data_IF_387164904890
#
_entry.id   IF_387164904890
#
_cell.length_a   1.000
_cell.length_b   1.000
_cell.length_c   1.000
_cell.angle_alpha   90.00
_cell.angle_beta   90.00
_cell.angle_gamma   90.00
#
_symmetry.space_group_name_H-M   'P 1'
#
loop_
_entity.id
_entity.type
_entity.pdbx_description
1 polymer ?
#
# COMPACT_ATOMS: atom_id res chain seq x y z
N UNK A 1 -2.31 23.64 68.97
CA UNK A 1 -3.24 24.45 69.22
C UNK A 1 -3.33 24.67 67.26
N UNK A 2 -4.72 24.16 67.67
CA UNK A 2 -5.81 24.28 66.30
C UNK A 2 -5.47 23.12 65.16
N UNK A 3 -6.00 21.75 64.85
CA UNK A 3 -7.05 20.94 64.61
C UNK A 3 -8.43 22.22 63.84
N UNK A 4 -8.04 21.81 62.39
CA UNK A 4 -9.63 21.27 61.68
C UNK A 4 -9.07 20.56 60.30
N UNK A 5 -9.71 19.28 61.08
CA UNK A 5 -11.23 18.73 60.62
C UNK A 5 -11.75 18.82 59.49
N UNK A 6 -11.63 18.54 58.23
CA UNK A 6 -12.52 17.70 57.25
C UNK A 6 -12.83 16.48 56.92
N UNK A 7 -13.76 15.97 57.12
CA UNK A 7 -13.40 14.47 56.68
C UNK A 7 -13.81 14.19 55.64
N UNK A 8 -13.05 12.78 55.38
CA UNK A 8 -13.78 12.08 54.26
C UNK A 8 -15.11 11.75 53.52
N UNK A 9 -15.05 11.64 52.44
CA UNK A 9 -15.47 10.88 51.06
C UNK A 9 -15.05 9.91 50.57
N UNK A 10 -14.97 8.90 50.92
CA UNK A 10 -15.03 7.28 50.08
C UNK A 10 -15.90 7.49 49.71
N UNK A 11 -16.31 6.83 48.01
CA UNK A 11 -16.29 7.16 46.91
C UNK A 11 -15.96 5.63 46.14
N UNK A 12 -16.03 4.59 46.75
CA UNK A 12 -15.92 2.84 46.10
C UNK A 12 -16.96 2.86 45.30
N UNK A 13 -16.62 2.87 44.16
CA UNK A 13 -17.84 1.94 43.06
C UNK A 13 -16.38 1.60 42.39
N UNK A 14 -16.19 -0.07 42.35
CA UNK A 14 -17.29 -0.63 42.26
C UNK A 14 -17.70 -1.21 40.46
N UNK A 15 -16.40 -2.45 40.55
CA UNK A 15 -16.82 -3.42 39.13
C UNK A 15 -16.97 -3.08 37.72
N UNK A 16 -16.88 -3.36 36.67
CA UNK A 16 -16.61 -4.44 35.78
C UNK A 16 -15.11 -4.11 34.79
N UNK A 17 -14.91 -5.30 34.85
CA UNK A 17 -14.01 -5.57 33.35
C UNK A 17 -14.82 -5.40 31.84
N UNK A 18 -15.02 -4.67 30.98
CA UNK A 18 -15.11 -4.46 29.85
C UNK A 18 -14.50 -4.69 28.94
N UNK A 19 -15.09 -6.12 28.47
CA UNK A 19 -13.92 -6.51 26.95
C UNK A 19 -14.22 -5.07 25.82
N UNK A 20 -12.78 -4.65 25.46
CA UNK A 20 -13.28 -3.98 24.26
C UNK A 20 -13.06 -4.95 23.26
N UNK A 21 -14.17 -5.13 22.74
CA UNK A 21 -15.36 -5.95 21.61
C UNK A 21 -14.52 -4.59 20.54
N UNK A 22 -13.94 -5.02 19.64
CA UNK A 22 -13.89 -4.39 18.11
C UNK A 22 -15.02 -4.60 17.75
N UNK A 23 -16.19 -3.86 17.81
CA UNK A 23 -17.44 -3.79 17.03
C UNK A 23 -16.67 -3.69 15.59
N UNK A 24 -16.67 -4.54 14.88
CA UNK A 24 -16.86 -4.54 13.42
C UNK A 24 -18.16 -4.06 12.65
N UNK A 25 -17.93 -2.64 12.52
CA UNK A 25 -19.24 -2.56 11.83
C UNK A 25 -19.66 -3.14 10.39
N UNK A 26 -20.31 -3.69 10.88
CA UNK A 26 -20.58 -5.07 9.43
C UNK A 26 -21.64 -3.92 8.31
N UNK A 27 -20.95 -3.43 7.47
CA UNK A 27 -21.44 -2.88 6.43
C UNK A 27 -22.48 -3.87 4.99
N UNK A 28 -23.70 -3.15 4.95
CA UNK A 28 -24.52 -3.65 4.46
C UNK A 28 -24.52 -4.25 2.98
N UNK A 29 -24.28 -5.04 2.27
CA UNK A 29 -24.03 -5.68 0.80
C UNK A 29 -24.81 -5.79 -0.13
N UNK A 30 -25.07 -4.45 -0.74
CA UNK A 30 -26.09 -3.94 -1.78
C UNK A 30 -25.20 -2.85 -2.21
N UNK A 31 -23.98 -2.48 -3.07
CA UNK A 31 -23.78 -2.32 -4.28
C UNK A 31 -22.34 -2.49 -4.25
N UNK A 32 -21.69 -3.00 -5.48
CA UNK A 32 -20.13 -3.65 -5.23
C UNK A 32 -19.38 -2.40 -5.69
N UNK A 33 -19.29 -1.70 -5.02
CA UNK A 33 -18.47 -0.24 -4.88
C UNK A 33 -17.37 -0.17 -3.83
N UNK A 34 -16.78 -1.41 -2.99
CA UNK A 34 -16.63 -0.86 -1.91
C UNK A 34 -15.17 -2.92 -2.10
N UNK A 35 -13.90 -2.48 -1.34
CA UNK A 35 -12.56 -1.64 -0.57
C UNK A 35 -11.74 -0.73 -1.27
N UNK A 36 -11.96 0.55 -2.17
CA UNK A 36 -10.97 1.37 -2.39
C UNK A 36 -10.68 1.94 -0.88
N UNK A 37 -10.29 1.41 0.06
CA UNK A 37 -10.09 2.24 1.06
C UNK A 37 -8.99 1.53 1.70
N UNK A 38 -7.55 2.10 1.50
CA UNK A 38 -6.08 1.62 1.69
C UNK A 38 -6.25 2.59 3.09
N UNK A 39 -5.94 2.06 3.86
CA UNK A 39 -5.76 2.91 5.22
C UNK A 39 -3.65 3.53 5.05
N UNK A 40 -3.95 4.53 4.28
CA UNK A 40 -2.89 5.20 4.48
C UNK A 40 -2.21 5.38 3.00
N UNK A 41 -2.75 5.69 2.04
CA UNK A 41 -2.42 6.73 0.53
C UNK A 41 -1.73 5.54 -0.22
N UNK A 42 -2.71 4.11 -0.14
CA UNK A 42 -2.06 3.24 -1.44
C UNK A 42 -2.90 3.02 -2.34
N UNK A 43 -2.53 2.61 -3.23
CA UNK A 43 -3.53 2.28 -4.59
C UNK A 43 -3.02 0.66 -5.07
N UNK A 44 -3.76 0.13 -5.93
CA UNK A 44 -3.62 -1.17 -6.17
C UNK A 44 -3.70 -1.65 -7.27
N UNK A 45 -3.58 -2.69 -8.04
CA UNK A 45 -4.02 -3.22 -9.36
C UNK A 45 -3.39 -4.84 -9.73
N UNK A 46 -3.94 -5.21 -9.57
CA UNK A 46 -3.72 -7.02 -10.28
C UNK A 46 -3.82 -6.91 -11.42
N UNK A 47 -3.05 -7.37 -12.60
CA UNK A 47 -2.89 -7.89 -14.19
C UNK A 47 -2.81 -9.23 -14.44
N UNK A 48 -3.06 -9.63 -15.19
CA UNK A 48 -3.10 -10.85 -15.82
C UNK A 48 -2.06 -10.85 -16.61
N UNK A 49 -1.08 -12.34 -17.06
CA UNK A 49 -0.24 -12.52 -18.12
C UNK A 49 1.25 -11.80 -18.27
N UNK A 50 2.03 -11.51 -17.41
CA UNK A 50 2.68 -10.65 -17.85
C UNK A 50 4.43 -11.01 -17.75
N UNK A 51 5.27 -10.70 -18.68
CA UNK A 51 6.35 -11.22 -18.63
C UNK A 51 7.18 -10.43 -18.13
N UNK A 52 8.63 -10.50 -18.30
CA UNK A 52 9.40 -9.34 -17.69
C UNK A 52 9.63 -8.31 -18.71
N UNK A 53 9.26 -8.70 -19.92
CA UNK A 53 9.50 -7.18 -20.87
C UNK A 53 8.11 -6.48 -21.14
N UNK A 54 6.89 -6.78 -20.49
CA UNK A 54 6.02 -5.90 -19.98
C UNK A 54 6.05 -5.17 -19.02
N UNK A 55 6.67 -5.82 -18.23
CA UNK A 55 7.17 -4.82 -16.87
C UNK A 55 8.06 -3.65 -17.26
N UNK A 56 9.37 -3.82 -17.86
CA UNK A 56 10.57 -3.29 -18.17
C UNK A 56 9.56 -2.09 -19.41
N UNK A 57 9.01 -2.41 -19.97
CA UNK A 57 7.99 -1.58 -21.08
C UNK A 57 7.53 -0.39 -20.77
N UNK A 58 6.94 -0.89 -19.39
CA UNK A 58 5.67 -0.19 -18.55
C UNK A 58 7.12 0.81 -17.87
N UNK A 59 7.48 0.54 -17.10
CA UNK A 59 8.90 1.71 -16.51
C UNK A 59 9.59 2.36 -17.00
N UNK A 60 10.04 2.00 -18.62
CA UNK A 60 10.34 2.86 -19.48
C UNK A 60 9.59 4.06 -20.46
N UNK A 61 8.45 3.18 -20.17
CA UNK A 61 7.38 4.87 -20.84
C UNK A 61 6.82 5.84 -19.51
N UNK A 62 6.90 5.14 -17.97
CA UNK A 62 7.06 6.32 -17.09
C UNK A 62 8.70 7.39 -17.24
N UNK A 63 9.71 6.14 -17.50
CA UNK A 63 10.98 7.17 -17.60
C UNK A 63 11.16 8.29 -18.82
N UNK A 64 10.22 7.95 -20.10
CA UNK A 64 9.89 8.37 -21.12
C UNK A 64 9.32 9.99 -20.74
N UNK A 65 8.48 9.97 -20.40
CA UNK A 65 7.51 10.64 -19.40
C UNK A 65 8.30 11.67 -18.23
N UNK A 66 9.61 11.36 -18.01
CA UNK A 66 10.26 11.82 -16.99
C UNK A 66 10.45 11.93 -15.60
N UNK A 67 9.75 10.33 -15.66
CA UNK A 67 9.99 9.96 -14.04
C UNK A 67 11.15 8.48 -13.76
N UNK A 68 11.96 9.09 -13.23
CA UNK A 68 13.06 8.09 -13.28
C UNK A 68 12.87 7.12 -11.94
N UNK A 69 13.19 5.97 -12.00
CA UNK A 69 13.17 4.87 -11.15
C UNK A 69 14.76 4.74 -10.52
N UNK A 70 14.69 3.97 -9.54
CA UNK A 70 15.99 4.08 -8.84
C UNK A 70 16.63 2.55 -9.10
N UNK A 71 15.82 1.55 -10.37
CA UNK A 71 16.24 0.43 -10.56
C UNK A 71 16.49 0.71 -12.76
N UNK A 72 17.65 0.41 -12.76
CA UNK A 72 17.62 0.13 -14.24
C UNK A 72 16.69 -0.55 -15.24
N UNK A 73 15.71 0.03 -15.97
CA UNK A 73 14.48 -1.18 -16.19
C UNK A 73 14.97 -2.19 -16.94
N UNK A 74 16.34 -2.19 -17.42
CA UNK A 74 16.39 -3.64 -18.40
C UNK A 74 17.36 -4.04 -17.35
N UNK A 75 17.22 -4.36 -16.57
CA UNK A 75 17.60 -5.53 -15.19
C UNK A 75 16.81 -5.59 -14.32
N UNK A 76 15.37 -5.56 -14.42
CA UNK A 76 14.37 -5.96 -14.09
C UNK A 76 14.31 -7.38 -14.45
N UNK A 77 14.36 -8.20 -13.67
CA UNK A 77 13.32 -9.74 -13.74
C UNK A 77 12.58 -9.97 -12.82
N UNK A 78 11.62 -10.22 -13.42
CA UNK A 78 10.17 -10.81 -12.41
C UNK A 78 10.11 -12.16 -11.04
N UNK A 79 10.97 -12.97 -12.00
CA UNK A 79 11.56 -13.89 -10.91
C UNK A 79 12.31 -13.48 -9.97
N UNK A 80 13.30 -12.71 -10.03
CA UNK A 80 14.27 -12.25 -8.87
C UNK A 80 13.27 -10.90 -8.00
N UNK A 81 12.01 -10.43 -8.79
CA UNK A 81 11.79 -8.79 -8.04
C UNK A 81 10.46 -9.29 -7.36
N UNK A 82 9.79 -10.96 -6.41
CA UNK A 82 8.94 -11.18 -5.74
C UNK A 82 9.40 -10.19 -4.41
N UNK A 83 8.26 -9.19 -4.32
CA UNK A 83 8.20 -8.45 -3.57
C UNK A 83 8.87 -6.89 -3.55
N UNK A 84 9.80 -6.68 -4.42
CA UNK A 84 10.12 -6.00 -4.64
C UNK A 84 9.70 -4.16 -5.18
N UNK A 85 10.55 -3.48 -4.56
CA UNK A 85 9.96 -2.24 -4.79
C UNK A 85 10.73 -1.17 -5.67
N UNK A 86 9.90 -0.42 -6.60
CA UNK A 86 10.64 0.35 -7.71
C UNK A 86 10.38 1.97 -7.24
N UNK A 87 11.29 2.58 -6.61
CA UNK A 87 11.04 3.96 -6.68
C UNK A 87 11.24 4.81 -7.29
N UNK A 88 9.83 5.34 -7.98
CA UNK A 88 10.34 6.38 -8.82
C UNK A 88 10.55 8.05 -8.23
N UNK A 89 11.31 8.35 -8.92
CA UNK A 89 11.37 10.58 -8.40
C UNK A 89 10.24 10.99 -9.54
N UNK A 90 10.16 12.35 -8.44
CA UNK A 90 9.23 13.68 -9.49
C UNK A 90 9.99 13.62 -10.70
N UNK A 91 9.37 14.26 -11.07
CA UNK A 91 9.99 14.81 -12.77
C UNK A 91 11.02 15.70 -12.30
N UNK A 92 12.07 16.41 -13.53
CA UNK A 92 12.18 17.18 -13.44
C UNK A 92 11.78 18.95 -13.34
N UNK A 93 10.77 18.55 -13.52
CA UNK A 93 9.47 19.38 -14.04
C UNK A 93 8.57 20.00 -12.84
N UNK A 94 9.05 18.81 -11.40
CA UNK A 94 8.28 18.99 -10.40
C UNK A 94 6.63 18.67 -10.50
N UNK A 95 6.95 18.05 -11.58
CA UNK A 95 5.00 17.35 -11.57
C UNK A 95 5.26 15.74 -10.80
N UNK A 96 4.50 15.89 -9.89
CA UNK A 96 4.57 14.42 -9.13
C UNK A 96 3.91 13.23 -9.82
N UNK A 97 4.67 12.13 -9.79
CA UNK A 97 3.95 11.06 -10.46
C UNK A 97 2.87 10.59 -9.44
N UNK A 98 1.73 9.84 -10.38
CA UNK A 98 0.32 9.93 -9.41
C UNK A 98 0.13 8.57 -9.76
N UNK A 99 -0.71 7.85 -9.16
CA UNK A 99 -1.28 6.51 -9.40
C UNK A 99 -1.41 6.02 -10.72
N UNK A 100 -2.59 6.58 -11.35
CA UNK A 100 -3.08 6.94 -12.60
C UNK A 100 -1.98 6.84 -13.43
N UNK A 101 -1.06 7.83 -13.54
CA UNK A 101 -0.14 7.57 -14.92
C UNK A 101 0.66 6.08 -14.21
N UNK A 102 0.97 5.66 -13.22
CA UNK A 102 1.18 4.25 -12.98
C UNK A 102 0.28 3.10 -13.48
N UNK A 103 -0.53 3.21 -13.29
CA UNK A 103 -2.04 2.26 -13.77
C UNK A 103 -1.57 2.23 -15.56
N UNK A 104 -2.05 3.47 -15.97
CA UNK A 104 -2.13 3.74 -17.37
C UNK A 104 -1.21 3.53 -17.97
N UNK A 105 0.40 3.35 -17.67
CA UNK A 105 1.69 2.79 -18.12
C UNK A 105 1.35 1.22 -18.21
N UNK A 106 1.07 0.72 -17.00
CA UNK A 106 0.82 -0.79 -16.79
C UNK A 106 0.06 -1.42 -18.15
N UNK A 107 -1.43 -0.50 -17.93
CA UNK A 107 -2.28 -1.17 -18.46
C UNK A 107 -1.95 -1.13 -20.29
N UNK A 108 -1.04 0.05 -20.51
CA UNK A 108 -0.28 -0.14 -22.29
C UNK A 108 -0.07 -1.41 -22.50
N UNK A 109 0.85 -2.13 -21.64
CA UNK A 109 1.69 -3.54 -22.12
C UNK A 109 0.93 -5.50 -21.00
N UNK A 110 0.31 -4.41 -20.28
CA UNK A 110 -0.52 -5.90 -19.43
C UNK A 110 -1.99 -5.22 -19.34
N UNK A 111 -2.67 -6.70 -19.24
CA UNK A 111 -4.41 -6.94 -19.32
C UNK A 111 -4.53 -6.61 -17.92
N UNK A 112 -5.01 -5.38 -17.04
CA UNK A 112 -5.91 -5.40 -15.90
C UNK A 112 -6.87 -6.48 -15.38
N UNK A 113 -6.61 -7.36 -14.66
CA UNK A 113 -7.58 -7.67 -13.55
C UNK A 113 -8.45 -7.63 -13.00
N UNK A 114 -9.75 -8.07 -12.82
CA UNK A 114 -11.13 -7.54 -12.13
C UNK A 114 -11.12 -8.75 -10.83
N UNK A 115 -10.86 -7.81 -9.16
CA UNK A 115 -11.04 -8.59 -8.66
C UNK A 115 -12.69 -9.55 -8.25
N UNK A 116 -12.50 -11.10 -8.00
CA UNK A 116 -13.81 -11.47 -7.39
C UNK A 116 -13.75 -10.86 -6.02
N UNK A 117 -15.22 -11.48 -5.52
CA UNK A 117 -15.85 -11.53 -4.26
C UNK A 117 -15.06 -12.01 -3.08
N UNK A 118 -14.77 -13.33 -3.51
CA UNK A 118 -13.86 -13.93 -2.50
C UNK A 118 -12.21 -13.13 -2.54
N UNK A 119 -12.24 -12.23 -3.32
CA UNK A 119 -10.57 -11.90 -3.28
C UNK A 119 -10.45 -10.51 -2.57
N UNK A 120 -9.65 -10.33 -1.25
CA UNK A 120 -9.13 -9.20 -0.43
C UNK A 120 -7.83 -9.07 -0.56
N UNK A 121 -7.80 -7.37 -0.38
CA UNK A 121 -6.39 -7.01 -0.47
C UNK A 121 -6.34 -5.79 0.71
N UNK A 122 -5.32 -6.15 1.98
CA UNK A 122 -5.02 -5.13 2.35
C UNK A 122 -4.04 -4.55 2.72
N UNK A 123 -3.70 -3.65 2.21
CA UNK A 123 -2.51 -2.64 2.45
C UNK A 123 -2.60 -1.54 4.03
N UNK A 124 -1.31 -1.89 4.31
CA UNK A 124 -1.17 -0.80 5.60
C UNK A 124 0.32 0.41 5.18
N UNK A 125 0.30 1.58 4.93
CA UNK A 125 1.44 2.26 5.22
C UNK A 125 1.72 3.07 6.33
N UNK A 126 2.60 2.38 7.21
CA UNK A 126 3.44 2.80 8.39
C UNK A 126 3.81 4.04 7.68
N UNK A 127 4.07 5.70 7.84
CA UNK A 127 5.28 6.58 8.21
C UNK A 127 6.02 6.07 9.36
N UNK A 128 7.38 5.92 9.01
CA UNK A 128 8.44 5.75 10.22
C UNK A 128 9.33 6.77 10.49
N UNK A 129 9.38 7.87 9.27
CA UNK A 129 10.04 8.82 9.73
C UNK A 129 9.43 9.64 8.40
N UNK A 130 9.63 11.30 8.65
CA UNK A 130 9.32 12.10 7.44
C UNK A 130 10.71 13.40 7.90
N UNK A 131 11.28 13.45 6.42
CA UNK A 131 12.28 14.69 6.31
C UNK A 131 12.14 15.03 5.40
N UNK A 132 12.87 16.34 4.47
CA UNK A 132 12.89 17.38 3.62
C UNK A 132 13.19 16.44 2.02
N UNK A 133 13.54 15.37 2.31
CA UNK A 133 14.27 14.94 1.22
C UNK A 133 12.83 13.23 0.99
N UNK A 134 11.98 13.11 1.66
CA UNK A 134 11.06 12.39 1.47
C UNK A 134 10.91 11.56 2.73
N UNK A 135 10.16 10.49 2.51
CA UNK A 135 9.21 9.88 3.89
C UNK A 135 10.00 8.62 3.99
N UNK A 136 10.21 7.63 4.93
CA UNK A 136 10.37 6.40 5.15
C UNK A 136 9.03 5.68 5.32
N UNK A 137 8.37 4.89 4.59
CA UNK A 137 7.45 4.23 5.43
C UNK A 137 7.36 2.46 5.34
N UNK A 138 6.97 1.59 6.62
CA UNK A 138 7.34 0.36 6.24
C UNK A 138 5.50 0.33 5.64
N UNK A 139 5.56 -0.57 4.63
CA UNK A 139 4.37 -1.19 4.27
C UNK A 139 3.87 -2.57 4.49
N UNK A 140 2.77 -2.99 4.71
CA UNK A 140 2.66 -3.85 5.13
C UNK A 140 1.45 -4.47 4.56
N UNK A 141 1.40 -5.92 3.89
CA UNK A 141 0.16 -6.06 2.95
C UNK A 141 -0.34 -7.65 3.53
N UNK A 142 -1.39 -7.98 3.30
CA UNK A 142 -1.95 -9.39 3.12
C UNK A 142 -3.01 -9.55 1.46
N UNK A 143 -3.00 -10.43 1.06
CA UNK A 143 -3.06 -10.53 0.24
C UNK A 143 -4.16 -12.31 -0.04
N UNK A 144 -5.35 -11.80 -0.23
CA UNK A 144 -6.07 -13.23 -0.90
C UNK A 144 -6.59 -13.27 -2.27
N UNK A 145 -5.85 -14.01 -3.09
CA UNK A 145 -6.36 -13.85 -4.34
C UNK A 145 -6.28 -15.37 -4.98
N UNK A 146 -7.74 -15.84 -5.55
CA UNK A 146 -7.80 -16.65 -6.10
C UNK A 146 -7.44 -17.88 -5.35
N UNK A 147 -7.95 -17.85 -3.82
CA UNK A 147 -7.79 -18.80 -2.78
C UNK A 147 -6.48 -19.11 -2.42
N UNK A 148 -5.67 -18.60 -2.83
CA UNK A 148 -4.05 -18.19 -2.13
C UNK A 148 -3.83 -16.59 -1.55
N UNK A 149 -3.04 -17.27 -0.29
CA UNK A 149 -2.69 -16.41 0.80
C UNK A 149 -1.78 -15.62 0.66
N UNK A 150 -1.50 -14.29 0.76
CA UNK A 150 0.32 -14.12 0.81
C UNK A 150 0.28 -12.78 2.25
N UNK A 151 1.35 -12.68 2.82
CA UNK A 151 1.68 -11.41 3.54
C UNK A 151 2.87 -10.76 3.43
N UNK A 152 3.43 -9.14 3.72
CA UNK A 152 4.69 -9.20 3.85
C UNK A 152 4.73 -7.59 4.36
N UNK A 153 6.44 -7.18 5.01
CA UNK A 153 6.06 -6.17 5.25
C UNK A 153 7.39 -5.78 5.13
N UNK A 154 7.83 -4.36 4.81
CA UNK A 154 8.99 -3.75 4.28
C UNK A 154 8.89 -2.50 4.40
N UNK A 155 10.09 -1.95 5.20
CA UNK A 155 10.60 -0.48 4.87
C UNK A 155 11.14 -0.12 3.82
N UNK A 156 10.89 0.74 3.27
CA UNK A 156 11.55 2.17 2.50
C UNK A 156 11.39 3.44 2.14
N UNK A 157 12.05 4.11 1.43
CA UNK A 157 12.28 5.68 1.80
C UNK A 157 11.76 6.25 0.01
N UNK A 158 10.81 7.02 0.03
CA UNK A 158 10.20 7.46 -0.96
C UNK A 158 10.24 8.99 -0.86
N UNK A 159 10.93 9.05 -1.78
CA UNK A 159 11.54 10.77 -2.37
C UNK A 159 10.45 11.81 -2.54
N UNK A 160 10.67 12.99 -1.89
CA UNK A 160 9.41 13.97 -1.95
C UNK A 160 8.99 14.16 -3.64
N UNK A 161 7.44 14.17 -3.86
CA UNK A 161 7.13 14.04 -4.99
C UNK A 161 7.01 12.72 -5.55
N UNK A 162 7.86 11.56 -5.21
CA UNK A 162 8.09 10.50 -5.67
C UNK A 162 6.90 9.37 -5.86
N UNK A 163 6.98 8.29 -6.14
CA UNK A 163 6.30 7.46 -5.59
C UNK A 163 6.87 5.58 -5.64
N UNK A 164 6.63 4.66 -4.79
CA UNK A 164 6.90 3.55 -4.50
C UNK A 164 6.05 2.48 -5.22
N UNK A 165 6.66 1.87 -6.14
CA UNK A 165 5.11 0.54 -6.48
C UNK A 165 5.92 -0.66 -6.36
N UNK A 166 5.15 -1.27 -5.09
CA UNK A 166 5.67 -2.63 -4.89
C UNK A 166 5.07 -3.71 -6.43
N UNK A 167 5.78 -4.93 -6.27
CA UNK A 167 5.41 -5.64 -7.18
C UNK A 167 5.51 -7.05 -6.54
N UNK A 168 4.62 -7.81 -7.00
CA UNK A 168 4.18 -8.77 -6.27
C UNK A 168 3.77 -10.09 -7.07
N UNK A 169 4.19 -11.16 -7.57
CA UNK A 169 4.24 -12.16 -8.00
C UNK A 169 3.13 -13.54 -7.15
N UNK A 170 1.88 -13.10 -8.27
CA UNK A 170 0.65 -14.20 -7.44
C UNK A 170 1.07 -15.96 -8.26
N UNK A 171 0.44 -16.36 -7.09
CA UNK A 171 0.89 -18.30 -8.14
C UNK A 171 0.97 -18.45 -8.83
N UNK A 172 -0.68 -18.01 -9.21
CA UNK A 172 -1.02 -18.14 -10.97
C UNK A 172 -0.50 -17.43 -11.82
N UNK A 173 0.71 -16.54 -11.66
CA UNK A 173 1.34 -16.25 -12.55
C UNK A 173 1.08 -14.18 -12.83
N UNK A 174 -0.21 -13.80 -11.99
CA UNK A 174 -0.79 -12.50 -12.05
C UNK A 174 0.39 -11.94 -11.61
N UNK A 175 0.27 -10.44 -11.80
CA UNK A 175 1.30 -9.33 -10.88
C UNK A 175 0.63 -8.72 -10.19
N UNK A 176 0.40 -8.31 -8.80
CA UNK A 176 0.00 -7.35 -8.14
C UNK A 176 0.78 -6.35 -7.96
N UNK A 177 -0.17 -4.80 -8.19
CA UNK A 177 1.07 -4.02 -7.92
C UNK A 177 0.03 -2.92 -6.88
N UNK A 178 1.08 -2.44 -5.61
CA UNK A 178 0.66 -1.22 -4.99
C UNK A 178 1.48 -0.28 -5.10
N UNK A 179 0.81 1.13 -5.07
CA UNK A 179 1.60 2.43 -4.99
C UNK A 179 1.66 3.01 -3.71
N UNK A 180 2.39 3.24 -3.17
CA UNK A 180 2.66 4.27 -1.93
C UNK A 180 3.16 5.41 -2.38
N UNK A 181 2.86 6.27 -1.76
CA UNK A 181 3.27 8.09 -1.87
C UNK A 181 3.43 8.36 -0.52
N UNK A 182 4.25 9.58 -0.39
CA UNK A 182 4.58 10.01 0.94
C UNK A 182 3.98 10.59 2.02
#
# INVERSE_FOLDING_TARGET
MNILKSSLFILLLGTTMGSFNAVADTFSSTDIAANEGAYGGAHYGVFGYTDTKSLVNSVKLLDKFGYHSNVVAETLDLNAYQGSVIIFKTAASGKVLSYEDVFAALKKYMTPLKFKETDAIVVKNTPLSVNEGGATIKQSYQVLFDGNHAESSQPFQIPKGGLALTVYKLDGGQLLFITSAP
#
